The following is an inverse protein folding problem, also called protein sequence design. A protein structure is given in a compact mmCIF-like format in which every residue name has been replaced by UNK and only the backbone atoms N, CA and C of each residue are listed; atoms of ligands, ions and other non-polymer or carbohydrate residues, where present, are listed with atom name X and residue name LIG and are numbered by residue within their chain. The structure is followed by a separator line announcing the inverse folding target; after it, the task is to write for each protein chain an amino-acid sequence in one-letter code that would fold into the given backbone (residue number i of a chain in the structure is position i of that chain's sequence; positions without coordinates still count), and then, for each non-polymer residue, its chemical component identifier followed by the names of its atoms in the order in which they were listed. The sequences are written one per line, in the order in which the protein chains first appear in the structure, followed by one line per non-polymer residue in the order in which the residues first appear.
data_IF_853932718611
#
_entry.id   IF_853932718611
#
_cell.length_a   1.000
_cell.length_b   1.000
_cell.length_c   1.000
_cell.angle_alpha   90.00
_cell.angle_beta   90.00
_cell.angle_gamma   90.00
#
_symmetry.space_group_name_H-M   'P 1'
#
loop_
_entity.id
_entity.type
_entity.pdbx_description
1 polymer ?
#
# COMPACT_ATOMS: atom_id res chain seq x y z
N UNK A 1 4.35 11.47 -21.74
CA UNK A 1 5.04 11.98 -20.24
C UNK A 1 4.79 13.04 -19.51
N UNK A 2 3.53 14.04 -20.01
CA UNK A 2 2.89 14.54 -19.16
C UNK A 2 1.85 13.75 -18.61
N UNK A 3 1.17 12.83 -18.81
CA UNK A 3 -0.30 12.05 -18.21
C UNK A 3 0.61 11.00 -16.77
N UNK A 4 1.67 10.48 -17.10
CA UNK A 4 2.40 9.79 -15.93
C UNK A 4 2.86 10.73 -14.76
N UNK A 5 3.23 11.85 -15.27
CA UNK A 5 3.85 13.00 -14.20
C UNK A 5 2.51 13.36 -13.45
N UNK A 6 1.15 13.12 -13.58
CA UNK A 6 0.19 13.31 -13.20
C UNK A 6 -0.91 12.29 -12.69
N UNK A 7 0.14 10.84 -12.62
CA UNK A 7 -0.30 9.57 -12.06
C UNK A 7 -1.58 8.89 -12.83
N UNK A 8 -1.73 9.69 -14.35
CA UNK A 8 -3.14 9.24 -15.35
C UNK A 8 -2.01 7.82 -16.25
N UNK A 9 -1.50 7.20 -15.50
CA UNK A 9 -1.42 5.95 -16.37
C UNK A 9 -2.38 5.39 -16.99
N UNK A 10 -1.93 5.37 -18.78
CA UNK A 10 -2.47 4.74 -20.09
C UNK A 10 -4.17 5.44 -19.81
N UNK A 11 -5.01 6.87 -20.11
CA UNK A 11 -6.27 6.45 -20.25
C UNK A 11 -6.61 6.41 -21.93
N UNK A 12 -7.34 5.55 -22.41
CA UNK A 12 -7.79 4.85 -23.36
C UNK A 12 -7.51 6.41 -24.55
N UNK A 13 -7.98 7.18 -24.22
CA UNK A 13 -7.67 8.92 -25.25
C UNK A 13 -6.63 8.86 -25.57
N UNK A 14 -4.98 8.42 -24.66
CA UNK A 14 -3.60 8.61 -25.43
C UNK A 14 -3.48 7.31 -26.60
N UNK A 15 -4.40 6.61 -26.62
CA UNK A 15 -4.63 5.21 -27.42
C UNK A 15 -4.71 5.36 -28.58
N UNK A 16 -3.72 5.82 -29.98
CA UNK A 16 -4.19 6.00 -30.68
C UNK A 16 -4.85 4.97 -31.15
N UNK A 17 -6.08 5.15 -31.46
CA UNK A 17 -6.87 3.72 -32.59
C UNK A 17 -6.09 3.69 -34.24
N UNK A 18 -4.99 2.33 -33.81
CA UNK A 18 -4.40 1.85 -34.86
C UNK A 18 -5.12 1.67 -36.02
N UNK A 19 -6.54 1.52 -36.14
CA UNK A 19 -7.64 1.52 -36.96
C UNK A 19 -7.76 2.62 -38.27
N UNK A 20 -7.24 3.56 -38.09
CA UNK A 20 -7.44 4.59 -39.04
C UNK A 20 -6.13 4.98 -40.27
N UNK A 21 -5.64 3.52 -40.55
CA UNK A 21 -4.54 3.74 -41.83
C UNK A 21 -4.80 2.61 -42.13
N UNK A 22 -5.88 1.80 -42.91
CA UNK A 22 -5.24 1.02 -44.53
C UNK A 22 -6.96 0.90 -44.85
N UNK A 23 -6.92 2.64 -45.84
CA UNK A 23 -7.91 2.40 -46.96
C UNK A 23 -7.53 2.69 -48.30
N UNK A 24 -7.91 2.23 -49.37
CA UNK A 24 -6.92 1.69 -50.41
C UNK A 24 -7.08 3.40 -51.50
N UNK A 25 -6.39 3.25 -52.91
CA UNK A 25 -6.43 4.09 -53.42
C UNK A 25 -5.75 4.70 -54.28
N UNK A 26 -4.88 4.31 -55.48
CA UNK A 26 -4.44 5.35 -56.38
C UNK A 26 -5.23 6.73 -57.03
N UNK A 27 -4.22 7.88 -57.22
CA UNK A 27 -4.64 8.74 -58.21
C UNK A 27 -5.36 10.02 -58.14
N UNK A 28 -4.96 10.93 -58.39
CA UNK A 28 -5.19 12.49 -58.74
C UNK A 28 -5.57 13.65 -58.27
N UNK A 29 -4.28 14.32 -58.40
CA UNK A 29 -4.62 15.82 -58.07
C UNK A 29 -5.79 16.52 -57.78
N UNK A 30 -5.30 17.40 -56.45
CA UNK A 30 -5.83 18.41 -56.09
C UNK A 30 -5.84 18.79 -54.76
N UNK A 31 -5.26 20.14 -55.37
CA UNK A 31 -3.67 21.20 -54.14
C UNK A 31 -5.54 21.09 -52.47
N UNK A 32 -5.45 20.16 -51.58
CA UNK A 32 -6.30 20.37 -50.73
C UNK A 32 -5.40 21.07 -49.53
N UNK A 33 -5.71 22.54 -49.36
CA UNK A 33 -5.30 23.28 -48.15
C UNK A 33 -5.53 22.32 -46.70
N UNK A 34 -5.45 20.77 -46.30
CA UNK A 34 -5.48 20.37 -44.99
C UNK A 34 -5.04 20.96 -44.29
N UNK A 35 -5.14 21.76 -43.38
CA UNK A 35 -5.36 21.92 -42.27
C UNK A 35 -5.54 21.11 -41.79
N UNK A 36 -5.11 19.90 -41.50
CA UNK A 36 -4.94 19.22 -40.01
C UNK A 36 -5.15 19.65 -38.88
N UNK A 37 -6.60 19.77 -38.51
CA UNK A 37 -6.41 20.55 -36.85
C UNK A 37 -5.93 19.70 -36.13
N UNK A 38 -4.68 20.38 -35.62
CA UNK A 38 -3.94 19.78 -34.47
C UNK A 38 -4.91 19.31 -32.97
N UNK A 39 -5.83 18.70 -32.91
CA UNK A 39 -6.44 18.06 -31.79
C UNK A 39 -5.46 18.32 -31.02
N UNK A 40 -5.96 19.32 -30.06
CA UNK A 40 -5.29 20.20 -28.85
C UNK A 40 -5.77 18.73 -27.65
N UNK A 41 -4.73 17.93 -27.16
CA UNK A 41 -5.15 16.98 -25.94
C UNK A 41 -4.97 17.28 -25.08
N UNK A 42 -6.07 17.66 -24.25
CA UNK A 42 -5.85 18.22 -22.80
C UNK A 42 -5.70 16.50 -21.85
N UNK A 43 -4.36 17.05 -20.96
CA UNK A 43 -4.17 16.31 -20.43
C UNK A 43 -4.92 15.66 -19.07
N UNK A 44 -5.10 16.78 -18.34
CA UNK A 44 -6.21 16.59 -17.37
C UNK A 44 -7.36 17.10 -17.98
N UNK A 45 -8.81 16.44 -17.39
CA UNK A 45 -9.84 16.86 -17.32
C UNK A 45 -10.55 16.76 -16.16
N UNK A 46 -11.87 17.86 -16.38
CA UNK A 46 -12.30 18.16 -14.89
C UNK A 46 -12.47 17.23 -14.12
N UNK A 47 -12.56 15.96 -14.18
CA UNK A 47 -13.14 14.66 -13.32
C UNK A 47 -11.61 14.29 -12.92
N UNK A 48 -10.65 14.51 -13.68
CA UNK A 48 -9.19 14.13 -12.67
C UNK A 48 -8.87 15.20 -11.42
N UNK A 49 -9.44 16.67 -11.61
CA UNK A 49 -9.46 17.14 -10.37
C UNK A 49 -10.62 17.07 -9.39
N UNK A 50 -10.95 16.47 -9.16
CA UNK A 50 -11.96 15.39 -8.38
C UNK A 50 -10.49 15.34 -7.05
N UNK A 51 -10.46 15.13 -6.12
CA UNK A 51 -9.59 14.25 -4.99
C UNK A 51 -9.77 13.24 -4.84
N UNK A 52 -10.69 12.83 -5.02
CA UNK A 52 -11.33 11.42 -5.17
C UNK A 52 -10.76 10.51 -6.22
N UNK A 53 -10.22 11.33 -7.41
CA UNK A 53 -9.71 10.73 -8.65
C UNK A 53 -7.68 10.60 -8.80
N UNK A 54 -7.47 11.79 -7.48
CA UNK A 54 -5.64 11.48 -7.63
C UNK A 54 -5.12 10.47 -6.71
N UNK A 55 -4.75 9.91 -7.43
CA UNK A 55 -4.03 8.78 -7.15
C UNK A 55 -2.89 9.26 -5.81
N UNK A 56 -2.75 8.10 -4.99
CA UNK A 56 -1.81 8.36 -3.86
C UNK A 56 -0.30 8.20 -4.42
N UNK A 57 0.37 7.93 -4.61
CA UNK A 57 1.46 8.14 -5.32
C UNK A 57 1.92 9.45 -5.78
N UNK A 58 0.93 9.87 -6.06
CA UNK A 58 0.83 11.48 -7.32
C UNK A 58 0.09 12.35 -5.77
N UNK A 59 -0.37 12.10 -5.02
CA UNK A 59 -0.97 12.59 -3.79
C UNK A 59 -0.10 13.71 -3.05
N UNK A 60 0.88 13.52 -2.55
CA UNK A 60 2.15 13.93 -2.44
C UNK A 60 3.92 13.94 -3.05
N UNK A 61 3.66 14.72 -3.62
CA UNK A 61 5.04 14.90 -4.89
C UNK A 61 6.44 14.47 -4.27
N UNK A 62 6.98 14.96 -2.78
CA UNK A 62 7.81 14.51 -2.23
C UNK A 62 8.01 13.32 -2.01
N UNK A 63 6.91 12.72 -1.75
CA UNK A 63 6.99 10.95 -1.12
C UNK A 63 6.74 10.11 -2.17
N UNK A 64 6.24 10.46 -3.71
CA UNK A 64 6.22 9.56 -4.61
C UNK A 64 6.86 8.44 -4.76
N UNK A 65 7.96 7.92 -4.89
CA UNK A 65 8.65 7.32 -4.98
C UNK A 65 8.35 6.23 -3.54
N UNK A 66 8.17 6.37 -2.61
CA UNK A 66 7.59 5.69 -1.44
C UNK A 66 6.04 5.30 -2.01
N UNK A 67 5.31 6.44 -2.10
CA UNK A 67 3.74 5.71 -1.91
C UNK A 67 3.37 5.32 -3.45
N UNK A 68 4.02 4.95 -4.60
CA UNK A 68 4.14 4.81 -5.80
C UNK A 68 4.00 3.41 -5.36
N UNK A 69 4.66 2.47 -4.48
CA UNK A 69 5.12 0.86 -4.00
C UNK A 69 3.80 0.58 -3.55
N UNK A 70 2.35 1.12 -2.93
CA UNK A 70 1.19 1.40 -2.16
C UNK A 70 0.78 1.08 -3.48
N UNK A 71 0.41 1.43 -5.05
CA UNK A 71 -0.44 1.52 -6.13
C UNK A 71 -0.44 0.01 -6.66
N UNK A 72 -1.81 -0.36 -7.15
CA UNK A 72 -2.27 -1.54 -7.61
C UNK A 72 -1.54 -1.13 -9.02
N UNK A 73 -1.00 -1.94 -9.70
CA UNK A 73 -0.41 -1.80 -11.58
C UNK A 73 -2.07 -1.36 -11.94
N UNK A 74 -1.76 -0.13 -12.31
CA UNK A 74 -3.14 0.00 -13.24
C UNK A 74 -3.69 -0.30 -14.55
N UNK A 75 -3.06 -1.53 -15.02
CA UNK A 75 -3.44 -2.61 -15.49
C UNK A 75 -4.04 -3.36 -14.98
N UNK A 76 -4.29 -3.89 -14.18
CA UNK A 76 -4.89 -4.55 -13.24
C UNK A 76 -6.09 -4.11 -12.46
N UNK A 77 -6.13 -2.61 -11.96
CA UNK A 77 -6.96 -2.06 -11.51
C UNK A 77 -8.52 -2.17 -12.35
N UNK A 78 -9.73 -2.59 -11.53
CA UNK A 78 -11.03 -2.65 -11.47
C UNK A 78 -11.59 -1.36 -11.61
N UNK A 79 -12.34 -0.97 -12.39
CA UNK A 79 -13.41 0.37 -12.44
C UNK A 79 -13.94 0.28 -10.96
N UNK A 80 -13.97 1.33 -10.42
CA UNK A 80 -14.25 1.02 -8.84
C UNK A 80 -14.04 1.11 -8.00
N UNK A 81 -12.74 0.46 -7.52
CA UNK A 81 -12.15 0.23 -6.52
C UNK A 81 -11.23 0.87 -5.82
N UNK A 82 -10.46 0.69 -4.42
CA UNK A 82 -9.43 1.17 -4.00
C UNK A 82 -8.21 1.02 -4.94
N UNK A 83 -7.50 2.14 -4.82
CA UNK A 83 -6.20 2.06 -6.04
C UNK A 83 -5.26 1.70 -5.24
N UNK A 84 -4.85 1.39 -4.04
CA UNK A 84 -4.26 1.18 -3.00
C UNK A 84 -4.05 -0.98 -2.81
N UNK A 85 -2.68 -1.24 -3.37
CA UNK A 85 -2.74 -3.09 -2.98
C UNK A 85 -2.89 -3.57 -1.82
N UNK A 86 -3.85 -3.55 -1.10
CA UNK A 86 -4.40 -4.13 0.36
C UNK A 86 -3.77 -5.09 0.80
N UNK A 87 -3.36 -6.37 -0.25
CA UNK A 87 -2.15 -7.08 0.13
C UNK A 87 -1.02 -7.20 0.11
N UNK A 88 -0.34 -6.15 -0.97
CA UNK A 88 1.06 -5.85 -0.77
C UNK A 88 1.09 -4.88 0.85
N UNK A 89 -0.06 -4.05 1.29
CA UNK A 89 0.36 -3.16 2.19
C UNK A 89 0.36 -4.22 3.50
N UNK A 90 -0.82 -5.49 3.55
CA UNK A 90 -1.05 -6.07 4.45
C UNK A 90 0.51 -6.75 4.64
N UNK A 91 0.96 -7.42 3.42
CA UNK A 91 2.13 -8.14 3.76
C UNK A 91 3.37 -7.61 4.35
N UNK A 92 3.38 -6.43 4.30
CA UNK A 92 4.97 -5.78 4.69
C UNK A 92 4.57 -5.17 6.20
N UNK A 93 3.08 -4.90 6.47
CA UNK A 93 2.17 -4.56 7.88
C UNK A 93 2.95 -6.32 8.65
N UNK A 94 2.57 -7.18 7.99
CA UNK A 94 2.67 -8.59 9.01
C UNK A 94 4.13 -9.22 9.01
N UNK A 95 4.91 -8.67 8.00
CA UNK A 95 6.22 -8.91 7.98
C UNK A 95 7.14 -8.36 9.17
N UNK A 96 6.54 -6.64 9.71
CA UNK A 96 7.14 -6.29 10.30
C UNK A 96 6.69 -6.27 12.21
N UNK A 97 5.60 -6.81 11.80
CA UNK A 97 4.88 -7.26 12.98
C UNK A 97 5.23 -8.60 13.74
N UNK A 98 5.88 -9.66 12.74
CA UNK A 98 6.67 -10.74 12.86
C UNK A 98 7.95 -10.64 13.90
N UNK A 99 8.59 -9.73 13.52
CA UNK A 99 10.18 -9.25 13.70
C UNK A 99 9.93 -8.45 14.77
N UNK A 100 9.15 -7.54 15.24
CA UNK A 100 8.89 -6.92 16.47
C UNK A 100 8.31 -7.63 17.36
N UNK A 101 7.56 -8.78 17.10
CA UNK A 101 7.14 -9.89 18.12
C UNK A 101 8.53 -10.89 18.46
N UNK A 102 9.30 -11.18 17.44
CA UNK A 102 10.71 -12.03 17.92
C UNK A 102 11.19 -10.92 18.74
N UNK A 103 11.52 -9.63 18.76
CA UNK A 103 12.53 -8.58 19.50
C UNK A 103 11.74 -8.42 20.80
N UNK A 104 10.38 -8.42 20.98
CA UNK A 104 9.87 -8.30 21.97
C UNK A 104 10.05 -9.51 22.94
N UNK A 105 9.58 -10.45 22.13
CA UNK A 105 10.15 -11.32 23.15
C UNK A 105 11.98 -11.83 23.68
N UNK A 106 12.55 -11.27 22.94
CA UNK A 106 13.97 -11.30 22.95
C UNK A 106 14.09 -10.66 24.41
N UNK A 107 13.61 -8.92 23.97
CA UNK A 107 13.78 -8.23 25.05
C UNK A 107 13.06 -8.75 26.83
N UNK A 108 11.94 -9.76 26.28
CA UNK A 108 11.09 -10.00 27.79
C UNK A 108 12.08 -10.72 28.27
N UNK A 109 12.49 -11.75 27.54
CA UNK A 109 13.20 -13.16 28.06
C UNK A 109 14.62 -12.39 28.94
N UNK A 110 15.23 -11.57 28.28
CA UNK A 110 16.67 -10.91 28.58
C UNK A 110 16.41 -10.46 30.07
N UNK A 111 15.25 -9.41 30.14
CA UNK A 111 14.56 -8.79 31.02
C UNK A 111 14.47 -9.94 32.13
N UNK A 112 13.34 -10.44 31.82
CA UNK A 112 13.40 -11.65 32.88
C UNK A 112 14.74 -12.65 33.70
N UNK A 113 15.04 -12.87 32.87
CA UNK A 113 17.02 -13.54 33.27
C UNK A 113 17.13 -12.28 34.19
N UNK A 114 17.39 -11.39 33.69
CA UNK A 114 18.37 -10.22 34.40
C UNK A 114 17.27 -10.02 36.06
N UNK A 115 16.14 -10.12 36.11
CA UNK A 115 15.72 -9.75 37.39
C UNK A 115 16.04 -11.36 37.89
N UNK A 116 15.57 -12.65 37.49
CA UNK A 116 16.01 -13.47 38.45
C UNK A 116 18.18 -13.65 38.96
N UNK A 117 18.76 -13.59 38.15
CA UNK A 117 19.73 -13.13 38.45
C UNK A 117 20.36 -12.38 39.66
N UNK A 118 18.87 -10.82 39.71
CA UNK A 118 19.62 -9.73 40.34
C UNK A 118 18.96 -9.69 41.91
N UNK A 119 17.51 -9.96 41.68
CA UNK A 119 16.96 -10.61 42.85
C UNK A 119 16.63 -11.67 43.95
N UNK A 120 17.48 -11.71 45.15
CA UNK A 120 18.03 -12.76 45.81
C UNK A 120 16.64 -13.44 46.17
N UNK A 121 16.76 -15.18 46.25
CA UNK A 121 15.53 -15.77 46.31
C UNK A 121 15.09 -16.27 44.75
N UNK A 122 15.63 -16.13 44.08
CA UNK A 122 15.37 -16.92 42.79
C UNK A 122 14.34 -15.96 41.91
N UNK A 123 14.03 -14.85 41.94
CA UNK A 123 13.18 -13.45 41.36
C UNK A 123 12.09 -13.43 42.35
N UNK A 124 11.81 -14.20 43.09
CA UNK A 124 10.27 -13.32 44.13
C UNK A 124 10.73 -12.08 44.12
N UNK A 125 9.25 -11.25 43.62
CA UNK A 125 9.44 -9.97 44.18
C UNK A 125 7.96 -9.85 45.49
N UNK A 126 7.85 -8.81 45.99
CA UNK A 126 7.24 -8.63 46.88
C UNK A 126 5.66 -8.40 46.27
N UNK A 127 4.54 -8.79 47.00
CA UNK A 127 3.48 -8.44 46.20
C UNK A 127 3.28 -6.80 46.68
N UNK A 128 2.33 -6.02 46.26
CA UNK A 128 1.59 -4.93 46.64
C UNK A 128 1.13 -4.95 47.44
N UNK A 129 1.05 -3.72 48.84
CA UNK A 129 0.40 -3.76 49.70
C UNK A 129 -1.01 -4.12 49.86
N UNK A 130 -1.94 -3.55 48.92
CA UNK A 130 -3.27 -3.89 48.68
C UNK A 130 -3.94 -5.49 48.09
N UNK A 131 -3.00 -6.17 47.89
CA UNK A 131 -2.80 -7.66 47.32
C UNK A 131 -3.95 -8.64 47.83
N UNK A 132 -3.99 -8.87 48.84
CA UNK A 132 -4.20 -9.18 50.11
C UNK A 132 -6.14 -9.71 49.63
N UNK A 133 -6.47 -8.43 48.78
CA UNK A 133 -7.99 -8.80 48.37
C UNK A 133 -8.45 -9.38 46.70
N UNK A 134 -7.42 -9.50 46.23
CA UNK A 134 -7.37 -10.06 44.93
C UNK A 134 -6.98 -11.59 44.78
N UNK A 135 -7.89 -12.18 44.16
CA UNK A 135 -7.67 -13.80 43.97
C UNK A 135 -6.67 -14.35 43.47
N UNK A 136 -5.85 -15.39 43.82
CA UNK A 136 -4.88 -15.97 43.51
C UNK A 136 -5.42 -16.96 42.37
N UNK A 137 -5.86 -16.36 41.43
CA UNK A 137 -5.97 -17.80 40.49
C UNK A 137 -4.41 -18.30 40.15
N UNK A 138 -4.69 -19.63 40.89
CA UNK A 138 -3.77 -20.48 40.36
C UNK A 138 -3.22 -20.75 38.64
N UNK A 139 -2.01 -19.89 38.20
CA UNK A 139 -2.08 -19.99 36.84
C UNK A 139 -1.64 -21.58 35.92
N UNK A 140 -2.28 -22.31 36.34
CA UNK A 140 -2.41 -23.56 34.75
C UNK A 140 -2.33 -22.82 33.78
N UNK A 141 -2.22 -21.30 33.47
CA UNK A 141 -2.42 -20.95 31.88
C UNK A 141 -1.30 -22.30 30.79
N UNK A 142 -2.17 -23.03 30.11
CA UNK A 142 -1.59 -23.77 29.26
C UNK A 142 -2.36 -22.67 27.70
N UNK A 143 -1.61 -22.18 27.07
CA UNK A 143 -1.46 -21.42 26.17
C UNK A 143 -1.44 -22.58 24.72
N UNK A 144 -2.73 -22.97 24.75
CA UNK A 144 -3.20 -23.20 23.01
C UNK A 144 -2.94 -22.75 21.98
N UNK A 145 -1.80 -22.57 21.07
CA UNK A 145 -1.70 -21.98 20.05
C UNK A 145 -2.28 -23.32 18.68
N UNK A 146 -4.25 -22.91 18.96
CA UNK A 146 -5.12 -23.60 18.09
C UNK A 146 -4.52 -22.85 16.72
N UNK A 147 -4.07 -23.47 15.88
CA UNK A 147 -3.32 -23.28 14.22
C UNK A 147 -5.09 -23.95 13.51
N UNK A 148 -5.57 -22.93 12.95
CA UNK A 148 -6.86 -23.17 12.51
C UNK A 148 -6.04 -23.66 10.83
N UNK A 149 -6.59 -24.96 10.38
CA UNK A 149 -5.90 -25.27 9.04
C UNK A 149 -6.10 -24.19 7.63
#
# INVERSE_FOLDING_TARGET
MQAVRFGVSQPARYLRSSAACKDAGAGSGGVRTDQKSYETITVLQDEDCDPANIPIGSAHPLFAPGLLQLELNPNVSKVGGSRVDELFVLSEQRKEMRRDEEAFWERVELIRRSQLATIPKGGVKRGYANMSATVQDTIEEKVQLRFTQ
#
